data_IF_968228393822
#
_entry.id   IF_968228393822
#
_cell.length_a   1.000
_cell.length_b   1.000
_cell.length_c   1.000
_cell.angle_alpha   90.00
_cell.angle_beta   90.00
_cell.angle_gamma   90.00
#
_symmetry.space_group_name_H-M   'P 1'
#
loop_
_entity.id
_entity.type
_entity.pdbx_description
1 polymer ?
#
# COMPACT_ATOMS: atom_id res chain seq x y z
N UNK A 1 -18.61 -6.13 0.05
CA UNK A 1 -18.13 -5.11 -0.17
C UNK A 1 -17.89 -4.13 1.00
N UNK A 2 -16.87 -3.11 0.86
CA UNK A 2 -17.07 -2.34 2.43
C UNK A 2 -16.28 -0.84 1.67
N UNK A 3 -16.65 0.21 1.49
CA UNK A 3 -16.17 1.34 1.08
C UNK A 3 -15.81 2.33 1.98
N UNK A 4 -14.36 2.50 1.98
CA UNK A 4 -13.67 3.10 2.44
C UNK A 4 -13.64 4.97 2.15
N UNK A 5 -13.99 5.37 3.21
CA UNK A 5 -14.83 6.84 2.77
C UNK A 5 -13.55 7.97 3.10
N UNK A 6 -13.76 9.14 2.69
CA UNK A 6 -12.83 10.64 2.98
C UNK A 6 -12.08 10.84 4.48
N UNK A 7 -12.91 10.37 4.82
CA UNK A 7 -12.84 10.87 6.61
C UNK A 7 -11.94 9.79 7.37
N UNK A 8 -11.58 8.41 6.59
CA UNK A 8 -10.87 7.36 7.13
C UNK A 8 -9.14 7.75 6.19
N UNK A 9 -9.36 8.37 5.05
CA UNK A 9 -8.35 8.30 4.47
C UNK A 9 -7.83 10.29 4.48
N UNK A 10 -8.41 10.54 5.18
CA UNK A 10 -8.19 11.74 5.96
C UNK A 10 -6.65 12.26 6.54
N UNK A 11 -6.20 10.83 7.28
CA UNK A 11 -5.34 10.62 8.26
C UNK A 11 -4.15 9.78 7.65
N UNK A 12 -4.38 9.07 6.31
CA UNK A 12 -3.38 8.27 5.53
C UNK A 12 -3.25 9.11 4.17
N UNK A 13 -2.15 9.77 4.11
CA UNK A 13 -2.17 10.66 2.64
C UNK A 13 -1.24 9.56 1.52
N UNK A 14 -0.84 8.30 2.22
CA UNK A 14 -0.88 7.37 1.50
C UNK A 14 -1.56 5.96 1.59
N UNK A 15 -2.06 5.03 0.35
CA UNK A 15 -2.78 3.45 0.47
C UNK A 15 -2.09 3.00 -0.50
N UNK A 16 -2.49 1.82 -0.34
CA UNK A 16 -2.63 0.35 -1.57
C UNK A 16 -3.40 -0.92 -1.40
N UNK A 17 -4.17 -0.89 -1.81
CA UNK A 17 -5.54 -2.24 -1.79
C UNK A 17 -4.64 -3.43 -2.07
N UNK A 18 -2.80 -3.21 -2.88
CA UNK A 18 -2.82 -4.78 -3.84
C UNK A 18 -0.87 -4.89 -3.59
N UNK A 19 -0.73 -3.26 -2.80
CA UNK A 19 1.10 -3.93 -2.93
C UNK A 19 1.12 -4.07 -1.52
N UNK A 20 1.01 -5.51 -0.98
CA UNK A 20 1.37 -6.01 0.05
C UNK A 20 1.54 -8.01 -0.34
N UNK A 21 2.16 -8.55 0.24
CA UNK A 21 2.49 -9.85 0.01
C UNK A 21 1.13 -10.84 0.77
N UNK A 22 0.05 -10.17 1.69
CA UNK A 22 -1.11 -10.86 2.02
C UNK A 22 -1.95 -10.86 1.03
N UNK A 23 -2.54 -12.51 0.68
CA UNK A 23 -3.69 -12.69 0.51
C UNK A 23 -4.89 -12.00 0.47
N UNK A 24 -5.15 -11.15 1.16
CA UNK A 24 -6.67 -10.35 1.56
C UNK A 24 -6.38 -9.38 -0.12
N UNK A 25 -4.83 -8.76 -0.39
CA UNK A 25 -4.72 -7.98 -1.53
C UNK A 25 -4.41 -8.49 -2.86
N UNK A 26 -4.50 -9.86 -2.67
CA UNK A 26 -4.70 -10.49 -4.61
C UNK A 26 -5.45 -10.23 -5.04
N UNK A 27 -7.18 -9.61 -4.38
CA UNK A 27 -8.36 -9.67 -4.79
C UNK A 27 -9.24 -7.88 -4.44
N UNK A 28 -7.98 -7.09 -3.89
CA UNK A 28 -8.24 -6.00 -3.33
C UNK A 28 -8.95 -6.04 -2.02
N UNK A 29 -8.97 -7.14 -1.16
CA UNK A 29 -10.16 -7.51 -0.21
C UNK A 29 -9.82 -6.85 1.57
N UNK A 30 -8.32 -6.04 1.38
CA UNK A 30 -7.75 -5.25 2.50
C UNK A 30 -7.16 -3.95 2.12
N UNK A 31 -6.71 -3.54 2.63
CA UNK A 31 -6.13 -1.88 2.36
C UNK A 31 -5.11 -1.41 3.60
N UNK A 32 -3.86 -1.25 2.95
CA UNK A 32 -2.84 -1.03 3.40
C UNK A 32 -2.41 0.57 3.46
N UNK A 33 -2.58 1.45 4.73
CA UNK A 33 -2.59 2.54 4.95
C UNK A 33 -1.88 3.33 6.17
N UNK A 34 -0.74 4.23 5.07
CA UNK A 34 0.00 4.93 5.91
C UNK A 34 -0.03 5.87 6.33
N UNK A 35 0.09 6.18 7.44
CA UNK A 35 0.11 7.48 7.88
C UNK A 35 1.23 8.53 8.27
N UNK A 36 2.37 8.32 7.53
CA UNK A 36 2.95 9.15 6.98
C UNK A 36 2.72 10.61 6.89
N UNK A 37 3.32 11.91 7.82
CA UNK A 37 2.97 13.25 7.44
C UNK A 37 3.72 13.34 6.54
N UNK A 38 3.73 14.05 5.12
CA UNK A 38 4.39 14.83 4.16
C UNK A 38 4.90 14.41 3.24
N UNK A 39 6.11 14.73 2.54
CA UNK A 39 6.26 13.99 1.42
C UNK A 39 7.22 12.71 1.95
N UNK A 40 6.21 11.44 1.44
CA UNK A 40 6.73 10.10 1.59
C UNK A 40 8.42 9.92 0.83
N UNK A 41 8.26 10.64 0.10
CA UNK A 41 10.04 10.43 -0.76
C UNK A 41 11.15 10.51 0.11
N UNK A 42 11.16 11.52 1.00
CA UNK A 42 11.84 12.06 1.82
C UNK A 42 12.25 10.68 2.80
N UNK A 43 11.62 10.07 3.34
CA UNK A 43 11.70 8.53 3.77
C UNK A 43 12.70 7.61 3.69
N UNK A 44 14.04 7.67 3.51
CA UNK A 44 15.25 7.12 3.65
C UNK A 44 15.54 5.98 4.44
N UNK A 45 16.44 5.12 4.39
CA UNK A 45 16.38 3.85 5.61
C UNK A 45 17.15 4.58 7.11
N UNK A 46 17.68 5.84 6.73
CA UNK A 46 17.80 6.65 7.71
C UNK A 46 17.15 7.88 8.89
N UNK A 47 15.91 7.76 7.70
CA UNK A 47 14.75 8.35 8.85
C UNK A 47 13.87 7.39 9.93
N UNK A 48 13.55 8.22 11.18
CA UNK A 48 13.03 7.18 11.90
C UNK A 48 11.31 6.79 11.51
N UNK A 49 11.08 6.15 10.79
CA UNK A 49 9.75 5.28 10.80
C UNK A 49 8.78 5.95 11.60
N UNK A 50 7.97 6.44 10.78
CA UNK A 50 6.46 6.80 11.82
C UNK A 50 5.51 5.74 12.53
N UNK A 51 5.20 5.52 13.87
CA UNK A 51 4.93 4.74 14.50
C UNK A 51 2.88 4.84 14.93
N UNK A 52 2.45 6.21 14.69
CA UNK A 52 1.61 6.22 14.91
C UNK A 52 0.39 5.33 14.23
N UNK A 53 -0.88 4.88 15.22
CA UNK A 53 -1.17 4.38 14.83
C UNK A 53 -2.52 5.14 14.85
N UNK A 54 -3.13 5.63 14.06
CA UNK A 54 -4.95 6.54 14.24
C UNK A 54 -5.68 5.33 13.90
N UNK A 55 -6.66 5.32 14.39
CA UNK A 55 -7.78 4.59 13.99
C UNK A 55 -8.44 4.71 13.02
N UNK A 56 -8.42 4.05 12.00
CA UNK A 56 -9.23 4.00 10.34
C UNK A 56 -10.96 3.92 10.66
N UNK A 57 -11.14 3.54 11.49
CA UNK A 57 -12.91 3.67 12.10
C UNK A 57 -13.29 3.64 13.42
N UNK A 58 -14.23 4.30 13.06
CA UNK A 58 -14.93 4.47 14.47
C UNK A 58 -16.19 2.85 14.99
N UNK A 59 -15.87 2.61 16.62
CA UNK A 59 -16.73 1.91 17.03
C UNK A 59 -15.84 1.04 18.57
N UNK A 60 -16.34 -0.12 18.77
CA UNK A 60 -16.46 -0.82 20.21
C UNK A 60 -14.71 -2.03 19.65
N UNK A 61 -13.48 -1.59 20.47
CA UNK A 61 -12.88 -2.96 20.59
C UNK A 61 -13.67 -3.78 20.80
N UNK A 62 -13.52 -5.22 20.04
CA UNK A 62 -13.62 -6.27 20.94
C UNK A 62 -12.86 -7.49 20.48
N UNK A 63 -11.69 -7.78 20.03
CA UNK A 63 -10.92 -7.87 20.56
C UNK A 63 -9.51 -7.67 20.30
N UNK A 64 -8.05 -8.04 21.21
CA UNK A 64 -6.74 -7.40 21.07
C UNK A 64 -6.09 -9.04 20.82
N UNK A 65 -5.27 -9.25 20.03
CA UNK A 65 -4.47 -10.81 19.71
C UNK A 65 -2.83 -10.20 19.51
N UNK A 66 -1.95 -11.14 20.06
CA UNK A 66 -0.88 -11.22 19.70
C UNK A 66 -0.03 -12.37 19.10
N UNK A 67 0.24 -12.81 18.19
CA UNK A 67 0.95 -13.76 17.33
C UNK A 67 2.39 -13.19 17.24
N UNK A 68 3.46 -14.51 17.15
CA UNK A 68 4.55 -14.44 16.86
C UNK A 68 4.57 -14.12 15.15
N UNK A 69 5.79 -13.17 14.49
CA UNK A 69 5.95 -12.83 13.83
C UNK A 69 7.55 -14.13 13.13
N UNK A 70 7.20 -13.84 11.76
CA UNK A 70 8.74 -14.17 10.98
C UNK A 70 10.18 -13.57 11.51
N UNK A 71 10.72 -14.60 12.04
CA UNK A 71 12.16 -13.71 12.50
C UNK A 71 12.81 -13.52 11.33
N UNK A 72 13.14 -12.16 11.59
CA UNK A 72 14.26 -11.00 10.77
C UNK A 72 14.79 -10.02 11.29
N UNK A 73 15.94 -9.77 10.95
CA UNK A 73 16.98 -8.93 11.94
C UNK A 73 16.29 -7.65 12.04
N UNK A 74 15.77 -7.33 11.28
CA UNK A 74 14.80 -5.36 11.02
C UNK A 74 13.29 -5.78 11.71
N UNK A 75 12.83 -7.10 12.35
CA UNK A 75 11.67 -6.72 12.45
C UNK A 75 11.02 -7.28 14.38
N UNK A 76 10.63 -6.84 14.42
CA UNK A 76 9.50 -7.56 15.80
C UNK A 76 9.52 -9.13 16.16
N UNK A 77 9.68 -9.29 17.07
CA UNK A 77 9.28 -11.06 17.44
C UNK A 77 8.14 -11.12 16.83
N UNK A 78 6.76 -10.35 17.75
CA UNK A 78 5.30 -10.32 17.89
C UNK A 78 5.03 -9.35 16.36
N UNK A 79 3.96 -9.94 16.12
CA UNK A 79 2.75 -8.83 15.36
C UNK A 79 1.56 -9.13 16.20
N UNK A 80 0.77 -8.13 15.63
CA UNK A 80 -0.64 -7.73 16.67
C UNK A 80 -2.21 -7.90 15.75
N UNK A 81 -3.26 -8.22 16.18
CA UNK A 81 -4.43 -7.63 15.64
C UNK A 81 -5.49 -6.86 16.93
N UNK A 82 -5.77 -6.22 15.93
CA UNK A 82 -7.09 -5.49 16.67
C UNK A 82 -8.45 -5.18 15.75
N UNK A 83 -9.33 -5.93 16.42
CA UNK A 83 -10.54 -5.82 16.10
C UNK A 83 -11.75 -4.94 16.62
N UNK A 84 -12.05 -4.21 15.77
CA UNK A 84 -13.55 -3.49 16.11
C UNK A 84 -14.61 -3.48 15.20
N UNK A 85 -15.72 -3.89 15.80
CA UNK A 85 -16.52 -3.50 15.88
C UNK A 85 -17.26 -2.35 15.21
N UNK A 86 -17.69 -1.98 14.05
CA UNK A 86 -18.29 -0.95 12.97
C UNK A 86 -19.53 -0.75 13.43
N UNK A 87 -20.37 -1.74 14.13
CA UNK A 87 -22.28 -1.75 13.46
C UNK A 87 -22.57 -2.30 12.77
N UNK A 88 -21.51 -2.32 11.98
CA UNK A 88 -21.95 -3.03 10.49
C UNK A 88 -20.75 -4.21 10.50
N UNK A 89 -19.38 -4.54 10.41
CA UNK A 89 -18.61 -5.33 10.26
C UNK A 89 -17.64 -5.53 11.53
N UNK A 90 -17.16 -6.31 11.52
CA UNK A 90 -15.64 -6.53 12.35
C UNK A 90 -14.07 -5.89 11.60
N UNK A 91 -13.93 -4.86 12.01
CA UNK A 91 -12.41 -3.95 10.90
C UNK A 91 -11.51 -4.71 11.69
N UNK A 92 -10.48 -5.33 11.21
CA UNK A 92 -9.51 -5.75 11.70
C UNK A 92 -8.35 -5.52 10.92
N UNK A 93 -7.54 -4.83 12.03
CA UNK A 93 -6.50 -4.18 12.07
C UNK A 93 -4.70 -4.62 12.30
N UNK A 94 -4.36 -4.94 11.89
CA UNK A 94 -2.66 -5.61 11.81
C UNK A 94 -1.39 -4.68 12.04
N UNK A 95 -0.52 -4.89 12.29
CA UNK A 95 0.50 -4.17 12.45
C UNK A 95 0.70 -3.34 14.01
N UNK A 96 0.05 -3.40 14.35
CA UNK A 96 -0.19 -2.29 15.85
C UNK A 96 -0.10 -2.91 17.06
N UNK A 97 1.12 -3.18 17.61
CA UNK A 97 1.12 -3.35 19.58
C UNK A 97 0.20 -2.67 20.33
N UNK A 98 -1.13 -3.12 20.60
CA UNK A 98 -2.32 -2.61 21.01
C UNK A 98 -1.92 -1.57 22.66
N UNK A 99 -2.24 -0.13 22.04
CA UNK A 99 -2.71 0.40 23.58
C UNK A 99 -4.08 0.74 24.10
N UNK A 100 -5.04 -0.17 23.68
CA UNK A 100 -6.43 -0.21 23.23
C UNK A 100 -6.92 -1.45 23.89
N UNK A 101 -8.02 -2.13 24.72
CA UNK A 101 -8.65 -3.62 25.14
C UNK A 101 -10.07 -3.55 25.07
N UNK A 102 -10.34 -5.01 24.79
CA UNK A 102 -11.76 -4.91 24.30
C UNK A 102 -13.02 -4.39 25.07
N UNK A 103 -13.93 -3.60 24.96
CA UNK A 103 -14.72 -3.05 25.69
C UNK A 103 -14.15 -1.44 25.25
N UNK A 104 -13.05 -1.20 24.86
CA UNK A 104 -13.16 0.17 24.71
C UNK A 104 -13.65 1.02 23.57
N UNK A 105 -14.06 2.36 23.15
CA UNK A 105 -14.18 2.83 22.09
C UNK A 105 -13.82 3.72 21.87
N UNK A 106 -13.85 3.59 20.28
CA UNK A 106 -12.57 4.34 19.34
C UNK A 106 -13.20 5.14 18.20
N UNK A 107 -13.17 6.71 18.07
CA UNK A 107 -13.44 7.62 17.31
C UNK A 107 -11.83 7.33 15.66
N UNK A 108 -12.79 7.79 14.40
CA UNK A 108 -11.62 7.97 13.57
C UNK A 108 -10.55 8.72 14.38
N UNK A 109 -9.62 8.34 14.19
CA UNK A 109 -8.46 8.84 14.78
C UNK A 109 -7.72 8.77 15.72
N UNK A 110 -8.72 8.72 16.61
CA UNK A 110 -8.32 7.77 18.04
C UNK A 110 -6.53 7.02 17.69
N UNK A 111 -5.63 7.30 18.89
CA UNK A 111 -4.75 5.98 18.51
C UNK A 111 -4.87 5.05 19.30
N UNK A 112 -4.52 3.56 18.56
CA UNK A 112 -4.75 2.52 19.03
C UNK A 112 -3.80 1.88 19.57
N UNK A 113 -2.41 2.91 19.08
CA UNK A 113 -0.80 2.02 19.50
C UNK A 113 -0.01 2.42 19.13
N UNK A 114 0.80 1.92 18.62
CA UNK A 114 2.06 2.16 18.19
C UNK A 114 2.37 0.81 17.03
N UNK A 115 2.45 1.39 15.46
CA UNK A 115 3.13 0.86 14.35
C UNK A 115 4.34 -0.45 15.19
N UNK A 116 4.24 -1.32 14.42
CA UNK A 116 5.14 -2.11 14.53
C UNK A 116 5.64 -2.82 13.01
N UNK A 117 7.07 -2.75 13.27
CA UNK A 117 7.90 -3.74 12.00
C UNK A 117 7.45 -5.38 11.90
N UNK A 118 7.04 -5.18 11.31
CA UNK A 118 6.32 -6.97 11.38
C UNK A 118 7.38 -7.64 10.61
N UNK A 119 7.66 -8.72 11.10
CA UNK A 119 8.59 -9.68 9.98
C UNK A 119 7.56 -10.18 8.49
N UNK A 120 6.65 -10.19 8.79
CA UNK A 120 5.81 -10.50 7.42
C UNK A 120 6.09 -9.39 6.22
N UNK A 121 6.73 -8.38 6.83
CA UNK A 121 7.10 -6.91 5.92
C UNK A 121 8.25 -7.73 4.40
N UNK A 122 8.38 -6.99 3.58
CA UNK A 122 9.48 -7.44 2.65
C UNK A 122 10.55 -6.08 3.58
N UNK A 123 11.24 -5.97 3.18
CA UNK A 123 12.43 -4.81 3.57
C UNK A 123 12.18 -3.34 3.32
N UNK A 124 11.47 -3.32 2.12
CA UNK A 124 11.50 -2.21 1.37
C UNK A 124 9.90 -1.45 2.25
N UNK A 125 9.11 -2.08 2.77
CA UNK A 125 7.99 -1.36 2.63
C UNK A 125 8.23 -0.76 4.20
N UNK A 126 7.59 0.16 4.35
CA UNK A 126 7.58 1.14 5.52
C UNK A 126 6.20 0.73 6.49
N UNK A 127 6.18 1.14 7.81
CA UNK A 127 4.92 0.78 8.39
C UNK A 127 3.78 1.29 8.07
N UNK A 128 2.83 0.31 8.33
CA UNK A 128 1.37 0.87 7.78
C UNK A 128 0.36 0.13 8.78
N UNK A 129 -0.79 0.85 8.96
CA UNK A 129 -2.02 -0.31 9.40
C UNK A 129 -2.44 -1.01 7.94
N UNK A 130 -2.27 -2.64 8.00
CA UNK A 130 -3.08 -3.12 7.30
C UNK A 130 -4.71 -3.59 8.09
N UNK A 131 -6.04 -2.92 6.64
CA UNK A 131 -7.09 -2.91 7.30
C UNK A 131 -7.80 -3.44 6.15
N UNK A 132 -8.96 -4.97 6.94
CA UNK A 132 -9.86 -5.89 6.37
C UNK A 132 -11.12 -5.74 6.66
N UNK A 133 -11.97 -6.18 6.67
CA UNK A 133 -13.23 -5.95 7.43
C UNK A 133 -13.98 -7.54 6.80
N UNK A 134 -15.44 -7.98 7.63
CA UNK A 134 -15.80 -9.03 7.76
C UNK A 134 -17.26 -8.97 8.44
N UNK A 135 -18.04 -10.00 7.60
CA UNK A 135 -19.61 -9.56 8.82
C UNK A 135 -19.38 -10.11 10.56
N UNK A 136 -20.23 -9.64 10.88
CA UNK A 136 -20.38 -9.99 12.22
C UNK A 136 -20.49 -11.32 12.70
N UNK A 137 -20.90 -11.81 12.03
CA UNK A 137 -21.16 -13.45 12.50
C UNK A 137 -19.93 -14.40 11.81
N UNK A 138 -19.08 -13.51 11.46
CA UNK A 138 -17.55 -14.34 10.81
C UNK A 138 -16.49 -14.32 12.42
N UNK A 139 -15.63 -15.48 11.89
CA UNK A 139 -14.62 -15.84 12.62
C UNK A 139 -13.21 -14.40 12.53
N UNK A 140 -13.20 -13.74 13.65
CA UNK A 140 -12.34 -12.30 13.09
C UNK A 140 -10.58 -12.99 13.64
N UNK A 141 -10.00 -13.74 13.65
CA UNK A 141 -9.13 -14.18 13.65
C UNK A 141 -8.45 -14.86 12.56
N UNK A 142 -9.34 -15.68 11.60
CA UNK A 142 -8.84 -16.66 10.06
C UNK A 142 -8.38 -15.61 9.18
N UNK A 143 -6.86 -15.72 8.97
CA UNK A 143 -6.57 -14.98 7.97
C UNK A 143 -6.99 -14.24 6.95
N UNK A 144 -7.43 -15.49 6.13
CA UNK A 144 -8.68 -15.39 4.70
C UNK A 144 -10.26 -15.21 5.02
N UNK A 145 -11.05 -14.16 4.21
CA UNK A 145 -12.31 -14.23 4.09
C UNK A 145 -12.86 -12.88 4.88
N UNK A 146 -11.97 -11.95 4.20
CA UNK A 146 -12.06 -10.29 4.32
C UNK A 146 -13.28 -10.09 3.15
N UNK A 147 -13.95 -8.84 3.17
CA UNK A 147 -14.79 -8.29 2.28
C UNK A 147 -13.65 -7.65 1.21
N UNK A 148 -14.02 -7.68 0.09
CA UNK A 148 -13.94 -6.67 -1.24
C UNK A 148 -13.75 -5.16 -0.97
N UNK A 149 -12.96 -4.85 -0.49
CA UNK A 149 -12.52 -3.27 -0.15
C UNK A 149 -12.84 -2.02 -1.14
N UNK A 150 -13.71 -0.83 -1.45
CA UNK A 150 -13.95 0.03 -2.57
C UNK A 150 -13.19 1.32 -1.89
N UNK A 151 -12.67 2.19 -2.55
CA UNK A 151 -12.72 3.38 -2.38
C UNK A 151 -13.70 4.54 -3.07
N UNK A 152 -14.25 5.00 -1.63
CA UNK A 152 -15.75 5.76 -2.04
C UNK A 152 -15.27 6.95 -3.17
N UNK A 153 -16.24 7.11 -3.93
CA UNK A 153 -16.61 8.20 -5.13
C UNK A 153 -16.24 9.29 -4.89
N UNK A 154 -16.50 9.78 -3.47
CA UNK A 154 -16.49 11.00 -3.09
C UNK A 154 -14.53 11.23 -2.66
N UNK A 155 -13.59 10.44 -2.86
CA UNK A 155 -12.16 10.48 -2.80
C UNK A 155 -11.62 10.52 -4.19
N UNK A 156 -11.17 11.77 -4.75
CA UNK A 156 -10.68 12.01 -5.70
C UNK A 156 -9.35 11.26 -6.10
N UNK A 157 -9.15 10.49 -6.98
CA UNK A 157 -8.17 9.71 -7.23
C UNK A 157 -7.58 10.39 -8.53
N UNK A 158 -6.11 11.11 -8.47
CA UNK A 158 -5.47 11.15 -10.34
C UNK A 158 -4.86 10.08 -10.70
N UNK A 159 -5.11 9.64 -12.41
CA UNK A 159 -4.15 8.72 -12.59
C UNK A 159 -3.02 10.16 -13.57
N UNK A 160 -1.37 9.29 -13.10
CA UNK A 160 -0.80 10.41 -14.27
C UNK A 160 0.28 9.61 -14.88
N UNK A 161 0.30 9.78 -16.08
CA UNK A 161 1.08 9.06 -17.11
C UNK A 161 2.81 9.33 -16.76
N UNK A 162 3.11 8.41 -16.84
CA UNK A 162 4.81 8.24 -16.44
C UNK A 162 5.21 7.29 -17.61
N UNK A 163 6.41 7.82 -18.60
CA UNK A 163 7.22 7.48 -19.36
C UNK A 163 8.19 6.83 -18.75
N UNK A 164 8.55 6.30 -17.75
CA UNK A 164 9.47 5.52 -17.21
C UNK A 164 11.18 5.73 -16.90
N UNK A 165 11.12 7.32 -16.84
CA UNK A 165 12.00 8.27 -16.54
C UNK A 165 11.89 8.78 -15.03
N UNK A 166 13.10 9.11 -14.88
CA UNK A 166 12.93 10.55 -13.21
C UNK A 166 14.66 10.36 -12.96
N UNK A 167 14.67 11.12 -11.36
CA UNK A 167 16.07 11.26 -11.00
C UNK A 167 15.49 11.01 -9.63
N UNK A 168 16.74 10.27 -9.25
CA UNK A 168 16.68 9.59 -7.78
C UNK A 168 16.48 10.85 -6.96
N UNK A 169 15.89 10.73 -5.84
CA UNK A 169 15.47 11.65 -4.78
C UNK A 169 16.12 11.45 -3.30
N UNK A 170 15.64 9.83 -3.06
CA UNK A 170 16.30 8.88 -1.63
C UNK A 170 16.75 7.48 -2.39
N UNK A 171 17.17 7.03 -1.94
CA UNK A 171 18.11 5.60 -1.83
C UNK A 171 17.69 4.89 -0.48
N UNK A 172 17.35 3.94 0.12
CA UNK A 172 18.11 2.85 0.92
C UNK A 172 18.35 1.51 0.22
N UNK A 173 18.69 0.45 1.32
CA UNK A 173 19.36 -0.39 0.92
C UNK A 173 18.66 -1.51 0.26
N UNK A 174 17.51 -1.44 -0.06
CA UNK A 174 16.62 -2.21 -0.70
C UNK A 174 15.69 -1.47 -1.80
N UNK A 175 15.72 -0.44 -2.10
CA UNK A 175 14.97 0.75 -2.65
C UNK A 175 16.00 2.09 -3.17
N UNK A 176 15.26 2.51 -4.04
CA UNK A 176 15.47 4.22 -5.10
C UNK A 176 14.06 4.40 -5.43
N UNK A 177 13.84 6.11 -5.36
CA UNK A 177 13.09 6.65 -5.23
C UNK A 177 12.77 7.61 -6.28
N UNK A 178 12.45 8.04 -7.19
CA UNK A 178 12.10 8.62 -8.35
C UNK A 178 11.32 10.12 -8.17
N UNK A 179 12.17 11.09 -8.83
CA UNK A 179 10.79 12.02 -8.71
C UNK A 179 9.91 12.36 -9.44
N UNK A 180 9.74 11.45 -10.21
CA UNK A 180 8.66 11.13 -11.62
C UNK A 180 7.92 10.44 -11.35
N UNK A 181 6.55 9.84 -11.71
CA UNK A 181 5.92 11.22 -12.62
C UNK A 181 5.73 12.03 -10.55
N UNK A 182 5.29 13.48 -11.73
CA UNK A 182 5.04 14.46 -10.50
C UNK A 182 3.72 14.40 -10.39
N UNK A 183 3.56 14.53 -8.74
CA UNK A 183 1.90 15.33 -8.41
C UNK A 183 1.20 16.25 -8.69
N UNK A 184 0.16 15.75 -9.31
CA UNK A 184 -0.49 17.24 -10.46
C UNK A 184 -1.08 18.86 -9.20
N UNK A 185 -1.36 18.06 -8.05
CA UNK A 185 -1.60 18.68 -7.00
C UNK A 185 -1.86 18.03 -5.81
N UNK A 186 -0.14 18.57 -5.08
CA UNK A 186 -0.60 18.34 -3.60
C UNK A 186 -1.06 18.54 -3.03
N UNK A 187 -1.18 17.47 -1.95
CA UNK A 187 -2.19 17.90 -0.73
C UNK A 187 -3.79 18.16 -0.93
N UNK A 188 -3.96 17.96 -2.21
CA UNK A 188 -5.66 18.30 -2.70
C UNK A 188 -6.21 17.30 -2.89
N UNK A 189 -5.79 16.09 -3.56
CA UNK A 189 -6.17 14.73 -4.03
C UNK A 189 -5.35 13.76 -4.12
N UNK A 190 -5.64 12.71 -4.07
CA UNK A 190 -4.51 11.18 -4.49
C UNK A 190 -4.22 11.72 -5.79
N UNK A 191 -3.20 11.00 -5.83
CA UNK A 191 -2.59 10.33 -7.18
C UNK A 191 -1.76 9.36 -7.31
N UNK A 192 -1.66 8.30 -8.33
CA UNK A 192 -0.86 7.40 -8.50
C UNK A 192 -0.27 7.25 -10.09
N UNK A 193 0.62 6.29 -10.74
CA UNK A 193 1.10 6.33 -11.41
C UNK A 193 -0.12 5.30 -12.44
N UNK A 194 -0.47 6.01 -13.67
CA UNK A 194 -1.49 5.24 -14.01
C UNK A 194 -1.00 4.49 -15.29
N UNK A 195 -2.06 3.41 -15.40
CA UNK A 195 -2.08 2.54 -16.72
C UNK A 195 -2.46 3.34 -17.97
N UNK A 196 -1.92 2.60 -18.92
CA UNK A 196 -1.95 3.77 -20.75
C UNK A 196 -3.22 3.12 -20.63
N UNK A 197 -3.85 2.24 -20.50
CA UNK A 197 -5.43 2.36 -20.80
C UNK A 197 -6.20 2.50 -19.74
N UNK A 198 -5.84 3.35 -19.09
CA UNK A 198 -6.36 4.63 -17.94
C UNK A 198 -7.01 3.91 -16.73
N UNK A 199 -6.78 4.76 -15.78
CA UNK A 199 -7.05 4.64 -14.48
C UNK A 199 -5.46 4.25 -13.36
N UNK A 200 -5.41 3.98 -12.26
CA UNK A 200 -4.20 4.00 -11.90
C UNK A 200 -4.27 2.44 -11.54
N UNK A 201 -2.43 2.08 -11.15
CA UNK A 201 -2.16 0.89 -11.05
C UNK A 201 -1.82 0.87 -9.39
N UNK A 202 -2.09 -0.23 -9.36
CA UNK A 202 -1.55 -0.31 -7.62
C UNK A 202 -1.16 -1.67 -7.16
N UNK A 203 -0.14 -1.88 -6.29
CA UNK A 203 0.66 -3.33 -6.73
C UNK A 203 2.22 -3.54 -6.52
N UNK A 204 2.57 -4.92 -6.02
CA UNK A 204 4.30 -4.67 -6.48
C UNK A 204 4.34 -5.16 -8.01
N UNK A 205 4.66 -4.43 -8.86
CA UNK A 205 5.27 -5.56 -10.22
C UNK A 205 6.41 -5.31 -10.35
N UNK A 206 6.91 -6.80 -10.62
CA UNK A 206 5.79 -7.92 -10.46
C UNK A 206 6.32 -9.01 -9.48
N UNK A 207 6.65 -8.09 -8.36
CA UNK A 207 7.55 -8.92 -7.08
C UNK A 207 6.38 -9.57 -6.32
N UNK A 208 4.95 -8.74 -6.45
CA UNK A 208 3.70 -10.17 -5.99
C UNK A 208 3.47 -10.97 -7.25
N UNK A 209 2.61 -11.58 -7.10
CA UNK A 209 1.67 -12.54 -8.47
C UNK A 209 0.49 -11.40 -9.20
N UNK A 210 0.28 -10.23 -8.60
CA UNK A 210 -0.45 -9.63 -8.92
C UNK A 210 -0.94 -8.01 -8.42
N UNK A 211 -2.01 -7.34 -8.73
CA UNK A 211 -1.95 -5.88 -8.72
C UNK A 211 -3.14 -5.84 -8.81
N UNK A 212 -3.63 -4.17 -9.05
CA UNK A 212 -4.92 -3.70 -9.21
C UNK A 212 -5.26 -2.46 -10.22
N UNK A 213 -6.25 -1.96 -10.84
CA UNK A 213 -6.53 -0.49 -11.37
C UNK A 213 -7.49 -0.02 -10.65
N UNK A 214 -6.77 0.85 -9.78
CA UNK A 214 -7.63 2.24 -9.11
C UNK A 214 -8.71 2.95 -10.37
N UNK A 215 -10.02 3.34 -9.99
CA UNK A 215 -10.78 3.83 -11.04
C UNK A 215 -10.61 3.55 -12.42
N UNK A 216 -9.95 2.47 -12.57
CA UNK A 216 -10.57 2.19 -13.97
C UNK A 216 -11.77 1.90 -14.53
N UNK A 217 -11.95 1.60 -15.77
CA UNK A 217 -13.29 1.48 -16.47
C UNK A 217 -14.16 0.49 -16.13
N UNK A 218 -13.61 -0.59 -15.48
CA UNK A 218 -14.00 -1.95 -15.13
C UNK A 218 -14.27 -3.03 -15.74
N UNK A 219 -13.72 -2.92 -17.13
CA UNK A 219 -13.55 -3.76 -17.99
C UNK A 219 -12.30 -4.77 -18.07
N UNK A 220 -12.25 -5.37 -18.42
CA UNK A 220 -11.13 -6.46 -18.70
C UNK A 220 -10.54 -6.02 -20.15
N UNK A 221 -9.37 -6.15 -20.01
CA UNK A 221 -8.15 -5.45 -21.12
C UNK A 221 -6.54 -5.80 -20.77
N UNK A 222 -6.27 -5.55 -21.87
CA UNK A 222 -4.92 -5.55 -21.65
C UNK A 222 -4.45 -3.92 -20.84
N UNK A 223 -3.04 -4.27 -20.21
CA UNK A 223 -2.62 -3.41 -18.95
C UNK A 223 -1.25 -3.25 -19.50
N UNK A 224 -0.93 -1.46 -19.45
CA UNK A 224 0.96 -1.53 -20.21
C UNK A 224 0.91 -0.58 -19.24
N UNK A 225 2.03 -0.39 -18.93
CA UNK A 225 3.28 0.36 -18.35
C UNK A 225 4.52 1.01 -19.22
N UNK A 226 4.86 1.94 -19.08
CA UNK A 226 6.35 2.48 -20.19
C UNK A 226 6.36 2.00 -21.82
N UNK A 227 4.80 1.43 -22.02
CA UNK A 227 5.38 1.13 -23.58
C UNK A 227 4.59 -0.63 -23.41
N UNK A 228 4.90 -0.92 -22.79
CA UNK A 228 4.70 -2.46 -22.51
C UNK A 228 3.68 -3.33 -21.68
N UNK A 229 3.35 -4.01 -22.44
CA UNK A 229 2.09 -4.98 -21.47
C UNK A 229 2.51 -5.69 -20.03
N UNK A 230 1.98 -4.96 -18.96
CA UNK A 230 2.18 -5.57 -17.68
C UNK A 230 1.26 -6.93 -17.61
N UNK A 231 0.21 -6.96 -17.92
CA UNK A 231 -0.83 -7.93 -17.47
C UNK A 231 -2.23 -7.76 -18.67
N UNK A 232 -3.11 -8.54 -17.91
CA UNK A 232 -4.62 -8.25 -18.17
C UNK A 232 -5.70 -8.14 -16.98
N UNK A 233 -6.30 -6.76 -16.86
CA UNK A 233 -7.22 -6.64 -15.78
C UNK A 233 -8.38 -7.49 -16.21
N UNK A 234 -8.90 -8.19 -15.01
CA UNK A 234 -9.96 -8.49 -15.09
C UNK A 234 -10.88 -7.98 -13.91
N UNK A 235 -12.09 -7.60 -14.13
CA UNK A 235 -12.66 -6.09 -13.25
C UNK A 235 -11.49 -5.24 -13.17
N UNK A 236 -10.92 -5.24 -11.75
CA UNK A 236 -10.35 -4.60 -11.42
C UNK A 236 -8.73 -4.89 -10.92
N UNK A 237 -8.25 -6.24 -10.90
CA UNK A 237 -7.63 -6.92 -10.17
C UNK A 237 -6.55 -7.63 -11.10
N UNK A 238 -5.65 -7.68 -11.33
CA UNK A 238 -4.86 -7.85 -12.55
C UNK A 238 -3.17 -8.78 -12.24
N UNK A 239 -3.60 -10.21 -12.66
CA UNK A 239 -2.61 -11.25 -12.85
C UNK A 239 -1.11 -10.37 -13.81
N UNK A 240 -0.49 -10.56 -13.16
CA UNK A 240 1.45 -9.93 -13.46
C UNK A 240 1.53 -10.72 -14.86
N UNK A 241 2.03 -9.97 -16.10
CA UNK A 241 2.63 -11.17 -16.81
C UNK A 241 4.04 -11.05 -16.03
N UNK A 242 4.15 -12.65 -16.80
CA UNK A 242 5.65 -12.97 -16.64
C UNK A 242 7.02 -11.69 -17.63
N UNK A 243 6.87 -10.53 -16.74
CA UNK A 243 7.67 -9.39 -16.97
C UNK A 243 9.14 -9.49 -16.37
N UNK A 244 10.16 -8.38 -16.63
CA UNK A 244 11.32 -8.03 -15.64
C UNK A 244 11.65 -7.13 -16.03
N UNK A 245 11.65 -6.29 -14.55
CA UNK A 245 11.54 -4.61 -14.73
C UNK A 245 13.06 -4.04 -14.58
N UNK A 246 13.47 -3.19 -15.67
CA UNK A 246 15.39 -2.87 -15.57
C UNK A 246 14.99 -1.13 -15.03
N UNK A 247 16.16 -1.05 -14.60
CA UNK A 247 16.68 0.20 -14.29
C UNK A 247 17.85 0.53 -15.04
N UNK A 248 18.17 1.58 -15.84
CA UNK A 248 19.35 1.84 -16.34
C UNK A 248 19.97 0.81 -17.70
N UNK A 249 18.93 -0.16 -17.46
CA UNK A 249 19.24 -1.65 -17.92
C UNK A 249 19.59 -3.10 -17.09
N UNK A 250 19.74 -2.38 -15.54
CA UNK A 250 20.17 -3.65 -14.82
C UNK A 250 18.57 -4.27 -13.92
N UNK A 251 18.60 -5.51 -14.07
CA UNK A 251 16.99 -6.36 -13.65
C UNK A 251 17.25 -5.69 -12.16
N UNK A 252 16.00 -5.13 -11.94
CA UNK A 252 15.62 -4.98 -10.51
C UNK A 252 14.45 -6.19 -10.26
N UNK A 253 13.95 -5.93 -8.90
CA UNK A 253 12.85 -6.58 -7.91
C UNK A 253 11.43 -6.10 -8.82
N UNK A 254 11.66 -5.07 -8.72
CA UNK A 254 10.34 -4.94 -9.55
C UNK A 254 9.35 -2.60 -8.84
N UNK A 255 8.92 -2.63 -9.51
CA UNK A 255 8.69 -1.28 -8.67
C UNK A 255 7.25 -1.38 -7.78
N UNK A 256 7.15 -0.54 -6.29
CA UNK A 256 6.14 -0.76 -6.25
C UNK A 256 5.07 0.46 -6.07
N UNK A 257 3.77 0.17 -6.55
CA UNK A 257 3.30 0.94 -7.11
C UNK A 257 1.80 1.29 -5.87
N UNK A 258 1.56 2.67 -5.72
CA UNK A 258 0.61 3.24 -4.84
C UNK A 258 -0.25 4.22 -5.36
N UNK A 259 -0.65 4.80 -4.24
CA UNK A 259 -1.83 6.13 -4.75
C UNK A 259 -0.85 7.05 -3.14
N UNK A 260 -0.72 8.51 -3.22
CA UNK A 260 -0.50 9.29 -2.49
C UNK A 260 -0.62 10.92 -2.59
N UNK A 261 -0.72 10.87 -1.56
CA UNK A 261 -1.65 12.81 -1.49
C UNK A 261 -1.14 13.79 -1.40
N UNK A 262 0.26 13.97 -0.91
CA UNK A 262 1.29 14.98 -0.70
C UNK A 262 2.72 14.82 -1.60
N UNK A 263 3.06 13.72 -2.13
CA UNK A 263 3.73 13.39 -3.48
C UNK A 263 3.59 12.30 -4.33
N UNK A 264 4.31 12.44 -5.33
CA UNK A 264 4.03 11.25 -6.31
C UNK A 264 5.76 11.55 -6.86
N UNK A 265 6.06 9.90 -7.14
CA UNK A 265 6.88 9.42 -8.03
C UNK A 265 7.17 7.99 -8.01
N UNK A 266 8.17 7.04 -8.83
CA UNK A 266 8.41 6.02 -8.67
C UNK A 266 9.13 4.93 -7.57
N UNK A 267 8.87 4.46 -6.97
CA UNK A 267 9.67 3.31 -6.18
C UNK A 267 10.00 1.88 -6.69
N UNK A 268 10.98 2.27 -7.17
CA UNK A 268 12.17 1.06 -7.53
C UNK A 268 12.62 0.14 -6.56
N UNK A 269 12.20 -1.28 -6.46
CA UNK A 269 12.40 -2.03 -5.40
C UNK A 269 13.61 -3.02 -5.91
N UNK A 270 14.76 -2.99 -5.31
CA UNK A 270 16.40 -3.35 -5.75
C UNK A 270 16.96 -3.48 -4.59
N UNK A 271 17.02 -4.57 -3.75
CA UNK A 271 17.64 -5.00 -3.09
C UNK A 271 19.34 -5.40 -3.64
N UNK A 272 19.07 -6.21 -4.54
CA UNK A 272 20.34 -6.67 -5.61
C UNK A 272 21.23 -5.35 -6.59
N UNK A 273 20.71 -3.79 -6.32
CA UNK A 273 21.38 -2.94 -7.27
C UNK A 273 21.38 -1.73 -6.12
N UNK A 274 22.13 -1.09 -6.61
CA UNK A 274 22.53 0.18 -6.13
C UNK A 274 22.38 1.44 -6.91
N UNK A 275 21.48 2.32 -6.15
CA UNK A 275 21.30 4.08 -7.33
C UNK A 275 21.57 5.02 -6.14
N UNK A 276 22.21 6.03 -6.76
CA UNK A 276 22.97 7.21 -6.08
C UNK A 276 21.87 8.50 -6.33
N UNK A 277 21.76 9.38 -5.06
CA UNK A 277 21.21 10.19 -5.29
C UNK A 277 21.66 11.54 -6.42
N UNK A 278 20.50 11.72 -7.13
CA UNK A 278 21.13 12.46 -8.47
C UNK A 278 21.18 11.68 -9.84
N UNK A 279 20.97 10.58 -9.43
CA UNK A 279 21.21 9.53 -10.72
C UNK A 279 19.95 9.40 -11.28
N UNK A 280 19.97 9.88 -12.77
CA UNK A 280 18.91 9.64 -14.03
C UNK A 280 18.45 7.90 -14.50
N UNK A 281 17.52 7.97 -14.19
CA UNK A 281 17.24 6.52 -14.29
C UNK A 281 15.99 6.38 -15.36
N UNK A 282 16.12 5.59 -16.01
CA UNK A 282 15.37 5.15 -17.06
C UNK A 282 14.77 3.42 -17.03
N UNK A 283 13.56 3.28 -16.45
CA UNK A 283 13.15 2.25 -16.23
C UNK A 283 11.97 1.63 -17.62
N UNK A 284 12.60 0.74 -17.37
CA UNK A 284 11.74 -0.41 -18.69
C UNK A 284 11.16 -1.49 -18.21
N UNK A 285 10.29 -1.92 -18.75
CA UNK A 285 9.21 -3.54 -18.52
C UNK A 285 9.63 -4.15 -19.80
N UNK A 286 10.33 -5.61 -19.78
CA UNK A 286 11.19 -6.34 -20.84
C UNK A 286 10.01 -7.38 -20.84
#
# INVERSE_FOLDING_TARGET
MVTVGPHALEQFPRFSLYNSPYAAHDEGCAIDLYPHEGDWRETGDGGTRETAAPSPVAGEVVATRTVSAPSKDYAVEHDHLIVVETGEYLARILHVEPAVEPGDEVALGDSLGEMVRSGFFAPWVDNHIHLGFRSLDANPYRASGSLPVEIAPEVELAGVAWDGRGTVVAAGETYAVLDAPDHPTPGERFAGISAESGGILDGGLPHYDGGGILRGTGRDGPVSLAGRRVGTAEGRTIPWDDVTVFANGTPITGLSLFVAREALGAKLVCPDAEFEVGEAVEVEVR
#
